data_IF_777563110797
#
_entry.id   IF_777563110797
#
_cell.length_a   1.000
_cell.length_b   1.000
_cell.length_c   1.000
_cell.angle_alpha   90.00
_cell.angle_beta   90.00
_cell.angle_gamma   90.00
#
_symmetry.space_group_name_H-M   'P 1'
#
loop_
_entity.id
_entity.type
_entity.pdbx_description
1 polymer ?
#
# COMPACT_ATOMS: atom_id res chain seq x y z
N UNK A 1 8.80 5.35 19.11
CA UNK A 1 9.85 4.25 19.28
C UNK A 1 10.51 4.71 17.80
N UNK A 2 10.32 4.90 16.83
CA UNK A 2 10.86 5.09 15.37
C UNK A 2 12.22 6.04 15.66
N UNK A 3 12.22 6.74 16.46
CA UNK A 3 13.74 7.64 16.63
C UNK A 3 14.73 7.02 17.65
N UNK A 4 14.11 6.41 18.50
CA UNK A 4 15.29 5.21 19.07
C UNK A 4 15.65 4.29 18.42
N UNK A 5 14.71 3.57 17.67
CA UNK A 5 15.46 2.06 16.69
C UNK A 5 15.92 2.42 15.64
N UNK A 6 15.55 3.62 14.95
CA UNK A 6 15.72 3.85 13.40
C UNK A 6 16.35 5.59 13.67
N UNK A 7 17.16 5.48 14.24
CA UNK A 7 17.79 6.99 14.44
C UNK A 7 18.23 7.72 13.03
N UNK A 8 18.53 7.03 12.02
CA UNK A 8 19.25 7.71 10.65
C UNK A 8 17.60 7.48 9.88
N UNK A 9 16.62 7.12 10.37
CA UNK A 9 15.07 6.77 9.12
C UNK A 9 14.52 5.76 9.36
N UNK A 10 13.30 5.65 9.37
CA UNK A 10 12.50 4.54 9.79
C UNK A 10 11.90 3.49 8.25
N UNK A 11 12.85 3.91 7.39
CA UNK A 11 12.61 3.40 6.06
C UNK A 11 11.59 4.58 5.22
N UNK A 12 11.10 3.84 3.87
CA UNK A 12 10.41 4.69 3.43
C UNK A 12 9.08 4.12 2.36
N UNK A 13 8.48 3.43 3.32
CA UNK A 13 7.19 2.46 3.26
C UNK A 13 6.21 3.77 3.91
N UNK A 14 5.12 3.95 2.93
CA UNK A 14 4.23 4.52 3.53
C UNK A 14 2.88 4.32 3.15
N UNK A 15 2.12 4.11 4.30
CA UNK A 15 0.43 3.23 4.15
C UNK A 15 -0.92 4.57 5.04
N UNK A 16 -1.58 4.04 4.06
CA UNK A 16 -2.70 4.64 4.01
C UNK A 16 -3.81 4.21 3.62
N UNK A 17 -5.35 4.90 4.54
CA UNK A 17 -6.40 4.74 3.73
C UNK A 17 -7.51 5.39 2.99
N UNK A 18 -8.04 4.89 2.26
CA UNK A 18 -8.69 5.86 1.72
C UNK A 18 -10.42 5.55 1.93
N UNK A 19 -10.90 6.35 2.47
CA UNK A 19 -12.76 5.98 2.73
C UNK A 19 -13.52 5.49 2.21
N UNK A 20 -13.25 5.95 1.09
CA UNK A 20 -14.14 4.90 -0.23
C UNK A 20 -13.65 3.61 -0.59
N UNK A 21 -13.45 3.07 -0.27
CA UNK A 21 -12.83 1.29 -0.08
C UNK A 21 -12.28 1.13 -1.14
N UNK A 22 -12.24 -0.47 -1.94
CA UNK A 22 -11.78 -0.51 -2.80
C UNK A 22 -11.81 0.06 -3.77
N UNK A 23 -12.85 0.22 -4.20
CA UNK A 23 -13.27 1.38 -5.48
C UNK A 23 -12.26 2.58 -5.63
N UNK A 24 -12.47 3.15 -4.37
CA UNK A 24 -11.16 5.00 -4.10
C UNK A 24 -9.65 3.73 -4.53
N UNK A 25 -8.95 2.90 -4.14
CA UNK A 25 -7.76 2.27 -3.68
C UNK A 25 -7.24 2.27 -5.38
N UNK A 26 -8.40 1.45 -5.80
CA UNK A 26 -8.26 0.72 -7.36
C UNK A 26 -8.77 2.52 -8.75
N UNK A 27 -9.25 3.18 -8.15
CA UNK A 27 -9.05 3.99 -8.70
C UNK A 27 -7.86 5.06 -8.43
N UNK A 28 -7.39 5.30 -7.27
CA UNK A 28 -6.65 5.76 -6.84
C UNK A 28 -4.99 5.53 -7.71
N UNK A 29 -4.76 4.30 -7.72
CA UNK A 29 -3.62 3.65 -7.87
C UNK A 29 -3.50 3.28 -10.18
N UNK A 30 -5.00 3.45 -10.52
CA UNK A 30 -4.74 3.19 -11.57
C UNK A 30 -4.24 4.91 -12.32
N UNK A 31 -4.93 5.90 -11.49
CA UNK A 31 -4.25 7.32 -11.66
C UNK A 31 -3.44 7.95 -11.45
N UNK A 32 -2.16 7.25 -11.29
CA UNK A 32 -1.08 7.50 -10.93
C UNK A 32 0.19 7.59 -12.31
N UNK A 33 0.74 8.23 -12.76
CA UNK A 33 1.98 8.35 -13.80
C UNK A 33 2.93 8.25 -13.62
N UNK A 34 3.02 8.46 -12.61
CA UNK A 34 4.78 8.27 -11.84
C UNK A 34 5.20 7.16 -11.22
N UNK A 35 4.03 6.67 -10.49
CA UNK A 35 4.41 5.64 -9.78
C UNK A 35 3.73 4.16 -9.92
N UNK A 36 5.10 3.62 -9.88
CA UNK A 36 5.06 2.29 -10.90
C UNK A 36 4.03 1.30 -10.14
N UNK A 37 2.96 0.43 -10.79
CA UNK A 37 1.89 -0.45 -10.41
C UNK A 37 2.66 -1.45 -10.30
N UNK A 38 3.07 -2.11 -9.25
CA UNK A 38 3.92 -3.46 -8.68
C UNK A 38 4.13 -3.67 -7.21
N UNK A 39 4.29 -4.98 -7.23
CA UNK A 39 3.97 -5.30 -6.00
C UNK A 39 5.07 -5.07 -4.88
N UNK A 40 6.26 -4.76 -5.99
CA UNK A 40 8.21 -5.13 -4.81
C UNK A 40 8.29 -3.42 -4.42
N UNK A 41 9.83 -3.78 -2.98
CA UNK A 41 9.78 -2.71 -2.72
C UNK A 41 11.43 -2.09 -2.84
N UNK A 42 11.88 -1.01 -2.68
CA UNK A 42 13.36 -0.71 -2.96
C UNK A 42 13.98 -0.11 -4.17
N UNK A 43 12.98 -0.01 -5.14
CA UNK A 43 13.26 0.18 -6.34
C UNK A 43 14.01 1.71 -6.45
N UNK A 44 14.53 2.23 -7.28
CA UNK A 44 14.67 3.75 -7.60
C UNK A 44 13.58 4.69 -7.68
N UNK A 45 12.48 3.76 -8.49
CA UNK A 45 11.37 4.15 -9.09
C UNK A 45 10.73 3.98 -8.16
N UNK A 46 9.28 5.09 -7.41
CA UNK A 46 8.57 5.60 -6.67
C UNK A 46 7.33 3.97 -7.47
N UNK A 47 6.82 3.37 -6.32
CA UNK A 47 6.26 1.90 -6.66
C UNK A 47 4.65 2.71 -5.68
N UNK A 48 3.45 1.76 -6.07
CA UNK A 48 2.12 1.51 -5.14
C UNK A 48 1.83 0.54 -5.75
N UNK A 49 1.07 0.09 -4.90
CA UNK A 49 -0.01 -0.98 -4.79
C UNK A 49 -1.47 -0.90 -4.04
N UNK A 50 -2.67 -1.38 -4.22
CA UNK A 50 -3.45 -1.69 -3.72
C UNK A 50 -3.62 -3.54 -3.30
N UNK A 51 -3.64 -3.69 -1.92
CA UNK A 51 -3.68 -4.70 -1.72
C UNK A 51 -4.57 -5.67 -1.42
N UNK A 52 -5.75 -4.63 -1.27
CA UNK A 52 -7.35 -6.08 -1.18
C UNK A 52 -7.60 -6.28 -2.60
N UNK A 53 -7.51 -5.75 -3.30
CA UNK A 53 -7.51 -5.84 -5.44
C UNK A 53 -6.36 -6.15 -5.78
N UNK A 54 -5.27 -7.13 -5.36
CA UNK A 54 -3.73 -6.99 -5.92
C UNK A 54 -3.25 -8.24 -5.10
N UNK A 55 -2.77 -8.01 -4.65
CA UNK A 55 -1.91 -8.91 -3.31
C UNK A 55 -2.31 -10.33 -2.82
N UNK A 56 -3.59 -9.74 -2.13
CA UNK A 56 -4.47 -10.12 -1.61
C UNK A 56 -5.98 -10.41 -1.93
N UNK A 57 -5.89 -10.36 -3.23
CA UNK A 57 -6.81 -10.62 -4.48
C UNK A 57 -8.28 -11.54 -3.95
N UNK A 58 -7.16 -12.82 -3.44
CA UNK A 58 -7.52 -14.19 -3.00
C UNK A 58 -8.65 -14.58 -1.84
N UNK A 59 -7.87 -14.22 -0.93
CA UNK A 59 -8.70 -13.95 -0.07
C UNK A 59 -9.90 -13.37 0.18
N UNK A 60 -10.85 -13.84 1.42
CA UNK A 60 -11.91 -13.59 1.47
C UNK A 60 -12.41 -11.99 2.35
N UNK A 61 -13.22 -11.04 2.05
CA UNK A 61 -12.61 -10.02 2.96
C UNK A 61 -12.48 -10.28 4.27
N UNK A 62 -13.03 -11.25 5.10
CA UNK A 62 -12.69 -11.44 6.20
C UNK A 62 -11.29 -11.80 6.72
N UNK A 63 -10.80 -12.92 5.78
CA UNK A 63 -9.25 -12.91 5.85
C UNK A 63 -8.48 -11.48 5.18
N UNK A 64 -8.33 -10.92 4.68
CA UNK A 64 -8.15 -9.50 3.91
C UNK A 64 -7.84 -8.84 5.71
N UNK A 65 -9.00 -8.16 6.61
CA UNK A 65 -9.01 -7.93 7.57
C UNK A 65 -8.18 -8.16 8.34
N UNK A 66 -8.26 -9.89 8.88
CA UNK A 66 -7.76 -10.51 9.70
C UNK A 66 -5.75 -10.43 9.42
N UNK A 67 -5.69 -10.29 8.11
CA UNK A 67 -4.22 -10.34 7.89
C UNK A 67 -3.90 -8.15 7.51
N UNK A 68 -4.78 -7.41 8.45
CA UNK A 68 -4.43 -5.92 8.66
C UNK A 68 -4.75 -5.44 6.63
N UNK A 69 -4.95 -5.52 6.06
CA UNK A 69 -5.31 -4.93 4.60
C UNK A 69 -7.11 -4.76 4.94
N UNK A 70 -7.02 -3.38 4.71
CA UNK A 70 -8.22 -2.62 4.94
C UNK A 70 -8.82 -2.25 3.30
N UNK A 71 -9.80 -2.53 3.25
CA UNK A 71 -10.37 -2.17 1.78
C UNK A 71 -9.91 -0.92 1.09
N UNK A 72 -9.41 -0.27 1.44
CA UNK A 72 -9.05 1.42 1.21
C UNK A 72 -7.51 1.37 1.39
N UNK A 73 -6.57 0.54 1.94
CA UNK A 73 -5.27 0.10 2.07
C UNK A 73 -3.97 0.66 1.05
N UNK A 74 -3.76 1.96 0.94
CA UNK A 74 -3.21 1.85 -0.51
C UNK A 74 -1.14 1.99 0.18
N UNK A 75 -0.52 1.86 -0.54
CA UNK A 75 0.82 1.19 0.24
C UNK A 75 1.94 1.89 -0.91
N UNK A 76 2.72 2.97 -0.69
CA UNK A 76 3.91 3.59 -1.47
C UNK A 76 5.00 3.27 -0.92
N UNK A 77 5.83 2.59 -1.79
CA UNK A 77 7.33 2.86 -1.57
C UNK A 77 7.81 3.63 -2.20
N UNK A 78 8.92 4.30 -1.33
CA UNK A 78 9.16 5.85 -1.82
C UNK A 78 11.06 6.30 -2.15
#
# INVERSE_FOLDING_TARGET
>A
RGKQLAPKGTGAIVAFELAGGVDAGKKFVNALTLHSHVANIGDVRSLVIHPASTTHSQLTPEEQLASGVTPGLVRLAV
#
